data_IF_888612695296
#
_entry.id   IF_888612695296
#
_cell.length_a   1.000
_cell.length_b   1.000
_cell.length_c   1.000
_cell.angle_alpha   90.00
_cell.angle_beta   90.00
_cell.angle_gamma   90.00
#
_symmetry.space_group_name_H-M   'P 1'
#
loop_
_entity.id
_entity.type
_entity.pdbx_description
1 polymer ?
#
# COMPACT_ATOMS: atom_id res chain seq x y z
N UNK A 1 10.23 1.54 -20.94
CA UNK A 1 10.38 0.56 -19.85
C UNK A 1 8.73 -0.44 -19.79
N UNK A 2 8.46 -1.50 -19.66
CA UNK A 2 6.65 -1.62 -19.04
C UNK A 2 6.94 -1.54 -17.59
N UNK A 3 5.75 -1.55 -17.32
CA UNK A 3 5.44 -1.25 -15.58
C UNK A 3 5.25 -2.67 -15.02
N UNK A 4 6.01 -2.60 -13.97
CA UNK A 4 5.84 -4.30 -13.17
C UNK A 4 4.09 -4.72 -12.95
N UNK A 5 4.14 -5.57 -12.97
CA UNK A 5 2.70 -6.44 -13.10
C UNK A 5 2.48 -6.15 -11.43
N UNK A 6 1.28 -6.75 -10.27
CA UNK A 6 0.84 -6.86 -9.46
C UNK A 6 1.82 -8.30 -8.91
N UNK A 7 1.79 -9.19 -9.52
CA UNK A 7 2.91 -10.06 -9.42
C UNK A 7 4.54 -10.08 -9.50
N UNK A 8 4.61 -9.29 -10.18
CA UNK A 8 6.32 -9.05 -9.90
C UNK A 8 6.50 -8.00 -9.12
N UNK A 9 5.73 -7.46 -8.29
CA UNK A 9 5.92 -6.24 -6.91
C UNK A 9 5.87 -7.57 -5.63
N UNK A 10 4.42 -7.83 -6.10
CA UNK A 10 5.03 -8.95 -4.59
C UNK A 10 5.81 -10.07 -4.59
N UNK A 11 6.40 -10.72 -5.67
CA UNK A 11 8.00 -11.49 -5.78
C UNK A 11 8.96 -10.45 -4.93
N UNK A 12 8.52 -9.29 -5.29
CA UNK A 12 9.80 -8.22 -4.29
C UNK A 12 9.58 -8.17 -3.35
N UNK A 13 8.50 -8.33 -2.72
CA UNK A 13 8.34 -8.10 -1.22
C UNK A 13 8.06 -9.79 -0.65
N UNK A 14 8.64 -10.78 -0.99
CA UNK A 14 8.18 -11.73 -0.65
C UNK A 14 8.76 -12.23 0.53
N UNK A 15 9.40 -11.70 0.73
CA UNK A 15 10.87 -11.99 2.34
C UNK A 15 10.34 -11.30 3.27
N UNK A 16 9.72 -9.59 3.08
CA UNK A 16 9.59 -8.40 3.62
C UNK A 16 8.10 -8.67 4.07
N UNK A 17 6.86 -8.37 3.16
CA UNK A 17 5.72 -8.78 2.92
C UNK A 17 4.86 -9.93 3.60
N UNK A 18 4.42 -10.36 4.74
CA UNK A 18 4.41 -11.63 5.06
C UNK A 18 2.55 -11.52 6.07
N UNK A 19 2.04 -12.62 6.15
CA UNK A 19 0.97 -12.51 6.90
C UNK A 19 1.41 -12.33 8.58
N UNK A 20 0.75 -11.31 9.29
CA UNK A 20 1.18 -10.59 10.76
C UNK A 20 2.07 -9.80 10.89
N UNK A 21 2.81 -9.02 10.00
CA UNK A 21 3.60 -8.15 9.59
C UNK A 21 2.85 -7.16 9.89
N UNK A 22 3.31 -5.73 10.41
CA UNK A 22 2.72 -4.80 10.67
C UNK A 22 3.07 -3.65 9.40
N UNK A 23 2.15 -3.45 8.85
CA UNK A 23 2.07 -2.53 7.51
C UNK A 23 1.57 -0.84 7.88
N UNK A 24 2.37 0.61 7.65
CA UNK A 24 1.97 1.63 7.91
C UNK A 24 1.05 2.10 6.32
N UNK A 25 -0.03 2.27 6.45
CA UNK A 25 -1.28 2.88 5.31
C UNK A 25 -1.14 4.43 5.53
N UNK A 26 -0.78 5.24 4.87
CA UNK A 26 -0.43 6.42 4.41
C UNK A 26 -1.46 7.07 3.76
N UNK A 27 -2.34 8.03 3.87
CA UNK A 27 -3.29 8.83 3.07
C UNK A 27 -2.63 10.15 2.82
N UNK A 28 -3.17 10.44 1.42
CA UNK A 28 -2.02 11.31 1.05
C UNK A 28 -3.58 12.43 0.19
N UNK A 29 -3.41 13.32 0.09
CA UNK A 29 -4.47 14.18 -0.92
C UNK A 29 -3.20 14.85 -1.96
N UNK A 30 -4.02 15.23 -3.59
CA UNK A 30 -3.45 15.92 -3.75
C UNK A 30 -3.57 17.60 -3.74
N UNK A 31 -2.38 18.47 -3.93
CA UNK A 31 -2.84 19.78 -4.07
C UNK A 31 -3.80 20.03 -5.13
N UNK A 32 -3.91 21.52 -5.71
CA UNK A 32 -4.25 22.54 -6.71
C UNK A 32 -3.19 21.85 -7.90
N UNK A 33 -4.43 22.23 -8.91
CA UNK A 33 -3.80 21.59 -10.31
C UNK A 33 -2.21 23.16 -10.67
N UNK A 34 -2.58 24.19 -9.71
CA UNK A 34 -1.43 25.14 -9.89
C UNK A 34 -0.20 25.20 -9.45
N UNK A 35 -0.21 24.19 -8.26
CA UNK A 35 0.95 24.04 -7.26
C UNK A 35 1.07 22.54 -7.59
N UNK A 36 0.48 21.93 -7.82
CA UNK A 36 0.90 20.75 -7.90
C UNK A 36 1.53 19.76 -6.41
N UNK A 37 1.91 18.12 -6.68
CA UNK A 37 2.29 17.13 -5.52
C UNK A 37 1.12 16.80 -4.60
N UNK A 38 1.45 16.46 -3.61
CA UNK A 38 0.99 15.74 -2.55
C UNK A 38 1.09 16.59 -0.99
N UNK A 39 -0.48 16.27 -0.15
CA UNK A 39 0.10 16.79 1.00
C UNK A 39 -0.49 15.75 2.01
N UNK A 40 0.36 15.19 3.05
CA UNK A 40 0.19 14.40 4.12
C UNK A 40 -0.68 14.55 4.62
N UNK A 41 -2.01 13.69 4.83
CA UNK A 41 -3.68 13.44 5.54
C UNK A 41 -3.30 12.73 6.64
N UNK A 42 -2.50 11.72 6.86
CA UNK A 42 -2.58 10.87 8.05
C UNK A 42 -2.02 9.79 7.61
N UNK A 43 -1.70 8.93 8.80
CA UNK A 43 -1.85 7.37 8.51
C UNK A 43 -1.98 6.26 9.55
N UNK A 44 -2.59 5.03 9.82
CA UNK A 44 -2.79 4.16 10.21
C UNK A 44 -1.48 3.02 9.96
N UNK A 45 -1.77 2.19 11.01
CA UNK A 45 -1.24 0.84 11.66
C UNK A 45 -2.08 -0.29 11.29
N UNK A 46 -1.98 -1.72 10.60
CA UNK A 46 -2.53 -2.18 10.61
C UNK A 46 -1.66 -3.48 10.50
N UNK A 47 -2.06 -5.05 10.24
CA UNK A 47 -1.56 -5.95 10.49
C UNK A 47 -2.15 -6.96 9.30
N UNK A 48 -0.94 -7.43 8.04
CA UNK A 48 -1.13 -8.39 7.57
C UNK A 48 -1.46 -9.41 7.74
N UNK A 49 -2.92 -9.80 6.94
CA UNK A 49 -4.13 -11.31 7.72
C UNK A 49 -4.05 -12.53 5.97
N UNK A 50 -3.04 -11.56 4.90
CA UNK A 50 -3.90 -12.69 3.93
C UNK A 50 -3.07 -12.06 2.84
N UNK A 51 -2.12 -12.76 1.73
CA UNK A 51 -1.68 -12.43 0.53
C UNK A 51 -2.20 -13.14 -0.63
N UNK A 52 -2.88 -12.25 -1.68
CA UNK A 52 -3.58 -13.36 -3.03
C UNK A 52 -2.13 -12.55 -3.98
N UNK A 53 -2.50 -13.20 -4.90
CA UNK A 53 -1.20 -13.10 -6.26
C UNK A 53 -1.73 -11.47 -6.97
N UNK A 54 -2.76 -10.74 -6.25
CA UNK A 54 -2.88 -9.45 -6.93
C UNK A 54 -3.02 -8.27 -6.05
N UNK A 55 -3.78 -8.82 -4.68
CA UNK A 55 -4.20 -8.46 -3.55
C UNK A 55 -3.74 -8.81 -2.31
N UNK A 56 -3.35 -7.69 -1.20
CA UNK A 56 -3.17 -8.71 -0.24
C UNK A 56 -4.27 -7.82 0.97
N UNK A 57 -4.89 -8.22 2.32
CA UNK A 57 -5.47 -7.88 2.88
C UNK A 57 -4.61 -7.81 4.20
N UNK A 58 -5.57 -6.41 5.02
CA UNK A 58 -4.78 -5.35 6.13
C UNK A 58 -6.10 -5.32 6.73
N UNK A 59 -5.94 -5.61 8.27
CA UNK A 59 -6.55 -5.32 9.63
C UNK A 59 -6.38 -4.73 10.42
N UNK A 60 -7.22 -3.33 10.52
CA UNK A 60 -7.42 -2.36 11.61
C UNK A 60 -8.25 -2.79 12.25
N UNK A 61 -7.68 -2.87 13.64
CA UNK A 61 -8.74 -3.26 14.62
C UNK A 61 -9.99 -4.31 14.28
N UNK A 62 -10.94 -3.73 13.74
CA UNK A 62 -12.03 -4.77 13.29
C UNK A 62 -12.35 -5.16 11.74
N UNK A 63 -11.52 -4.18 11.27
CA UNK A 63 -11.82 -3.68 9.64
C UNK A 63 -10.64 -4.31 8.91
N UNK A 64 -11.46 -4.96 7.96
CA UNK A 64 -10.39 -5.33 6.24
C UNK A 64 -10.52 -4.45 5.44
N UNK A 65 -9.26 -4.48 4.81
CA UNK A 65 -9.12 -3.35 3.78
C UNK A 65 -8.35 -4.52 2.74
N UNK A 66 -8.33 -4.17 1.53
CA UNK A 66 -7.19 -4.61 0.96
C UNK A 66 -6.45 -3.59 0.08
N UNK A 67 -5.63 -4.09 -0.59
CA UNK A 67 -4.29 -3.07 -0.73
C UNK A 67 -3.98 -3.70 -2.16
N UNK A 68 -3.52 -3.34 -3.14
CA UNK A 68 -2.73 -3.69 -3.91
C UNK A 68 -1.06 -3.77 -3.83
N UNK A 69 -0.15 -4.53 -4.38
CA UNK A 69 1.30 -4.49 -3.86
C UNK A 69 1.98 -2.77 -4.57
N UNK A 70 1.36 -2.22 -5.87
CA UNK A 70 1.61 -1.29 -6.72
C UNK A 70 1.74 -0.70 -5.67
N UNK A 71 1.00 -0.23 -4.67
CA UNK A 71 0.51 0.70 -3.31
C UNK A 71 2.10 0.81 -2.81
N UNK A 72 2.80 0.06 -2.67
CA UNK A 72 4.04 0.22 -2.26
C UNK A 72 5.00 0.82 -2.76
N UNK A 73 4.87 0.68 -3.83
CA UNK A 73 5.99 1.37 -5.45
C UNK A 73 5.92 2.91 -5.78
N UNK A 74 4.16 3.17 -6.22
CA UNK A 74 3.74 4.24 -6.52
C UNK A 74 3.21 5.22 -5.21
N UNK A 75 3.59 6.24 -5.75
CA UNK A 75 3.03 7.53 -5.14
C UNK A 75 2.24 8.25 -5.60
N UNK A 76 0.86 7.41 -5.03
CA UNK A 76 -0.41 7.95 -5.01
C UNK A 76 -0.88 8.70 -3.92
N UNK A 77 -2.09 8.86 -3.57
CA UNK A 77 -2.99 9.22 -2.85
C UNK A 77 -3.26 8.24 -1.35
N UNK A 78 -2.95 7.53 -1.62
CA UNK A 78 -2.72 5.83 -0.91
C UNK A 78 -1.44 5.04 -1.19
N UNK A 79 -0.63 5.07 0.24
CA UNK A 79 1.00 4.54 -0.08
C UNK A 79 0.70 3.36 1.51
N UNK A 80 1.45 2.53 1.13
CA UNK A 80 1.56 1.52 2.06
C UNK A 80 3.46 1.38 2.37
N UNK A 81 3.29 1.46 3.35
CA UNK A 81 4.88 1.30 4.22
C UNK A 81 5.17 -0.11 4.85
N UNK A 82 6.48 -1.03 4.76
CA UNK A 82 6.53 -2.09 5.66
C UNK A 82 7.35 -1.47 7.11
#
# INVERSE_FOLDING_TARGET
MAARTEEQMKWLLKDRLLPGKTVKVEKWATKSAASGGYIFRGSRKGVVVALYPHIFTVRFGNILECFRYAQFFVKDTERVKL
#
